data_IF_078139710442
#
_entry.id   IF_078139710442
#
_cell.length_a   1.000
_cell.length_b   1.000
_cell.length_c   1.000
_cell.angle_alpha   90.00
_cell.angle_beta   90.00
_cell.angle_gamma   90.00
#
_symmetry.space_group_name_H-M   'P 1'
#
loop_
_entity.id
_entity.type
_entity.pdbx_description
1 polymer ?
#
# COMPACT_ATOMS: atom_id res chain seq x y z
N UNK A 1 24.07 3.40 -14.38
CA UNK A 1 23.06 3.28 -14.60
C UNK A 1 22.68 2.98 -13.07
N UNK A 2 21.69 3.52 -12.16
CA UNK A 2 20.88 2.63 -10.59
C UNK A 2 20.15 2.02 -11.44
N UNK A 3 19.94 0.35 -11.58
CA UNK A 3 19.22 0.29 -11.70
C UNK A 3 17.90 0.00 -10.51
N UNK A 4 17.13 0.82 -10.30
CA UNK A 4 16.04 0.79 -9.07
C UNK A 4 15.57 -0.21 -9.31
N UNK A 5 14.93 -0.71 -7.65
CA UNK A 5 14.51 -1.95 -7.61
C UNK A 5 13.08 -2.08 -8.23
N UNK A 6 12.58 -3.10 -9.02
CA UNK A 6 11.26 -3.17 -9.53
C UNK A 6 10.42 -3.16 -8.73
N UNK A 7 9.64 -2.14 -7.80
CA UNK A 7 8.78 -2.05 -7.26
C UNK A 7 7.65 -2.29 -8.40
N UNK A 8 6.76 -3.61 -7.80
CA UNK A 8 5.73 -4.17 -7.89
C UNK A 8 4.20 -3.61 -7.47
N UNK A 9 3.38 -2.54 -8.26
CA UNK A 9 1.90 -2.20 -7.74
C UNK A 9 0.88 -2.84 -8.59
N UNK A 10 -0.05 -3.19 -7.60
CA UNK A 10 -1.50 -4.06 -8.19
C UNK A 10 -2.06 -3.10 -7.95
N UNK A 11 -2.98 -2.63 -9.11
CA UNK A 11 -4.55 -1.85 -8.81
C UNK A 11 -5.64 -2.50 -8.99
N UNK A 12 -6.61 -3.23 -7.95
CA UNK A 12 -7.68 -3.90 -8.43
C UNK A 12 -8.18 -3.26 -7.94
N UNK A 13 -8.90 -2.74 -9.51
CA UNK A 13 -10.46 -1.97 -10.16
C UNK A 13 -11.57 -2.63 -10.12
N UNK A 14 -12.52 -2.23 -9.48
CA UNK A 14 -13.57 -2.54 -9.64
C UNK A 14 -14.30 -4.16 -9.82
N UNK A 15 -13.87 -4.97 -8.78
CA UNK A 15 -14.25 -6.50 -8.91
C UNK A 15 -15.88 -6.26 -9.11
N UNK A 16 -16.31 -7.22 -10.11
CA UNK A 16 -17.95 -7.48 -10.15
C UNK A 16 -18.52 -7.85 -9.17
N UNK A 17 -18.66 -7.23 -8.44
CA UNK A 17 -19.31 -7.54 -6.61
C UNK A 17 -20.77 -8.01 -7.04
N UNK A 18 -20.87 -8.78 -8.35
CA UNK A 18 -21.71 -9.95 -8.46
C UNK A 18 -20.99 -11.24 -7.91
N UNK A 19 -19.85 -11.20 -8.15
CA UNK A 19 -19.11 -12.59 -7.92
C UNK A 19 -17.92 -12.33 -6.65
N UNK A 20 -18.25 -12.69 -5.49
CA UNK A 20 -17.16 -12.16 -4.38
C UNK A 20 -15.77 -13.53 -4.49
N UNK A 21 -15.73 -14.19 -5.33
CA UNK A 21 -14.44 -15.05 -5.38
C UNK A 21 -13.62 -14.53 -6.19
N UNK A 22 -12.63 -13.63 -5.67
CA UNK A 22 -11.50 -12.95 -6.76
C UNK A 22 -10.94 -14.25 -7.96
N UNK A 23 -10.61 -13.65 -8.82
CA UNK A 23 -10.13 -14.77 -9.94
C UNK A 23 -8.77 -15.69 -9.14
N UNK A 24 -8.28 -17.02 -9.48
CA UNK A 24 -6.82 -16.99 -9.09
C UNK A 24 -6.10 -16.12 -9.64
N UNK A 25 -6.33 -15.60 -10.68
CA UNK A 25 -5.22 -14.97 -11.43
C UNK A 25 -4.74 -13.76 -10.57
N UNK A 26 -6.38 -13.35 -10.13
CA UNK A 26 -6.06 -11.99 -9.29
C UNK A 26 -4.84 -12.12 -7.96
N UNK A 27 -5.57 -12.95 -7.70
CA UNK A 27 -4.70 -13.59 -5.61
C UNK A 27 -3.51 -14.13 -6.32
N UNK A 28 -3.05 -14.78 -7.33
CA UNK A 28 -1.47 -14.75 -7.48
C UNK A 28 -0.72 -13.55 -8.26
N UNK A 29 -1.40 -12.28 -8.91
CA UNK A 29 -1.17 -11.46 -8.88
C UNK A 29 -1.39 -10.61 -7.61
N UNK A 30 -1.75 -10.35 -6.42
CA UNK A 30 -1.58 -9.89 -5.21
C UNK A 30 -0.86 -10.29 -4.44
N UNK A 31 -0.56 -11.83 -4.55
CA UNK A 31 0.81 -12.59 -3.75
C UNK A 31 2.09 -12.19 -3.96
N UNK A 32 2.46 -11.69 -5.35
CA UNK A 32 3.38 -11.62 -5.50
C UNK A 32 3.78 -9.95 -5.76
N UNK A 33 2.84 -8.94 -5.60
CA UNK A 33 2.88 -7.83 -5.69
C UNK A 33 3.66 -7.21 -4.51
N UNK A 34 4.46 -6.33 -4.76
CA UNK A 34 4.90 -5.15 -3.05
C UNK A 34 3.62 -4.65 -2.94
N UNK A 35 3.03 -3.69 -3.52
CA UNK A 35 2.10 -3.14 -2.93
C UNK A 35 1.06 -3.66 -3.72
N UNK A 36 -0.36 -3.32 -2.98
CA UNK A 36 -1.43 -3.71 -3.52
C UNK A 36 -2.65 -2.99 -3.03
N UNK A 37 -3.09 -2.44 -4.48
CA UNK A 37 -4.08 -1.13 -4.03
C UNK A 37 -5.80 -1.51 -4.31
N UNK A 38 -6.56 -1.65 -3.66
CA UNK A 38 -7.79 -2.15 -3.86
C UNK A 38 -8.87 -0.96 -3.20
N UNK A 39 -10.13 -0.55 -4.04
CA UNK A 39 -10.67 0.43 -3.41
C UNK A 39 -10.25 1.77 -2.98
N UNK A 40 -9.14 2.21 -3.68
CA UNK A 40 -8.54 3.41 -3.38
C UNK A 40 -8.20 3.26 -1.68
N UNK A 41 -7.72 1.70 -1.29
CA UNK A 41 -6.81 1.27 0.24
C UNK A 41 -6.05 0.95 -0.44
N UNK A 42 -4.64 0.66 0.38
CA UNK A 42 -3.39 -0.47 0.58
C UNK A 42 -4.02 -1.63 1.33
N UNK A 43 -4.02 -2.49 0.90
CA UNK A 43 -4.46 -3.85 1.20
C UNK A 43 -3.07 -4.65 1.78
N UNK A 44 -1.54 -4.21 1.08
CA UNK A 44 -0.86 -4.97 1.30
C UNK A 44 0.23 -3.93 0.86
N UNK A 45 1.33 -4.13 2.06
CA UNK A 45 2.76 -3.38 1.27
C UNK A 45 3.95 -4.18 2.31
N UNK A 46 4.33 -4.99 1.24
CA UNK A 46 5.85 -5.91 1.71
C UNK A 46 6.84 -4.95 1.90
N UNK A 47 7.12 -3.78 1.25
CA UNK A 47 8.26 -2.92 1.52
C UNK A 47 8.42 -2.81 2.86
N UNK A 48 7.19 -2.76 3.57
CA UNK A 48 7.12 -2.78 5.17
C UNK A 48 7.16 -3.78 5.55
N UNK A 49 8.67 -4.74 6.23
CA UNK A 49 8.67 -5.89 6.26
C UNK A 49 8.45 -5.07 8.35
N UNK A 50 7.14 -5.68 8.63
CA UNK A 50 7.03 -5.56 10.35
C UNK A 50 7.50 -7.57 10.20
N UNK A 51 8.42 -7.95 11.07
CA UNK A 51 8.13 -9.16 11.21
C UNK A 51 7.21 -9.82 12.16
N UNK A 52 6.08 -9.23 12.45
CA UNK A 52 5.04 -9.81 12.99
C UNK A 52 3.81 -10.03 11.88
N UNK A 53 3.81 -11.35 12.56
CA UNK A 53 2.71 -11.93 11.98
C UNK A 53 1.52 -11.04 11.78
N UNK A 54 1.12 -10.33 10.66
CA UNK A 54 -0.48 -9.63 10.65
C UNK A 54 -1.37 -10.78 11.08
N UNK A 55 -1.79 -10.75 12.55
CA UNK A 55 -2.68 -11.52 12.99
C UNK A 55 -3.69 -10.77 13.12
N UNK A 56 -5.24 -11.34 12.00
CA UNK A 56 -6.22 -11.22 10.96
C UNK A 56 -7.53 -11.12 12.62
N UNK A 57 -7.37 -9.92 13.08
CA UNK A 57 -8.07 -9.14 13.94
C UNK A 57 -7.98 -7.95 14.14
N UNK A 58 -8.33 -7.00 13.38
CA UNK A 58 -9.31 -5.30 13.44
C UNK A 58 -9.73 -4.94 12.57
N UNK A 59 -11.54 -5.16 12.64
CA UNK A 59 -12.29 -4.06 12.00
C UNK A 59 -11.98 -3.95 10.61
N UNK A 60 -12.74 -4.44 9.50
CA UNK A 60 -12.90 -3.96 7.92
C UNK A 60 -13.32 -2.58 7.68
N UNK A 61 -13.04 -1.57 8.16
CA UNK A 61 -13.14 -0.05 8.27
C UNK A 61 -11.75 0.83 7.96
N UNK A 62 -10.37 0.17 8.53
CA UNK A 62 -9.13 0.79 8.15
C UNK A 62 -8.55 0.76 7.18
N UNK A 63 -8.41 2.03 6.46
CA UNK A 63 -8.22 2.23 4.76
C UNK A 63 -6.45 1.51 4.44
N UNK A 64 -6.10 0.76 5.91
CA UNK A 64 -4.52 0.81 5.91
C UNK A 64 -4.80 -0.44 6.75
N UNK A 65 -5.17 -1.77 6.06
CA UNK A 65 -5.05 -2.59 6.34
C UNK A 65 -3.69 -2.90 6.05
N UNK A 66 -3.08 -2.93 4.94
CA UNK A 66 -1.42 -3.37 4.85
C UNK A 66 -0.81 -2.65 5.20
N UNK A 67 -0.90 -1.62 6.22
CA UNK A 67 -0.08 -0.15 6.69
C UNK A 67 -0.25 -0.19 8.13
N UNK A 68 0.12 -1.25 9.02
CA UNK A 68 0.48 -0.46 10.61
C UNK A 68 0.40 0.87 10.87
N UNK A 69 -0.80 1.23 11.82
CA UNK A 69 -1.04 2.15 12.38
C UNK A 69 -0.12 2.60 13.82
N UNK A 70 0.40 1.79 14.33
CA UNK A 70 1.02 1.68 15.50
C UNK A 70 2.25 2.94 15.40
N UNK A 71 3.14 3.72 16.56
CA UNK A 71 3.78 4.92 16.52
C UNK A 71 4.98 4.21 15.84
N UNK A 72 5.33 2.97 16.70
CA UNK A 72 6.59 2.56 16.23
C UNK A 72 7.04 2.27 14.60
N UNK A 73 5.54 2.34 14.02
CA UNK A 73 6.11 1.52 12.60
C UNK A 73 5.78 2.93 11.63
N UNK A 74 5.35 4.17 12.46
CA UNK A 74 4.87 5.44 11.57
C UNK A 74 5.66 5.57 10.70
N UNK A 75 7.66 6.05 11.21
CA UNK A 75 8.68 6.53 10.06
C UNK A 75 8.63 5.35 9.20
N UNK A 76 9.16 4.38 9.19
CA UNK A 76 9.04 2.99 8.67
C UNK A 76 8.19 3.38 7.81
N UNK A 77 7.18 3.24 7.69
CA UNK A 77 5.97 2.89 6.99
C UNK A 77 5.73 4.33 5.75
N UNK A 78 5.92 5.46 6.26
CA UNK A 78 5.99 6.56 5.45
C UNK A 78 7.23 6.74 4.62
N UNK A 79 8.95 6.05 5.15
CA UNK A 79 9.45 5.95 4.61
C UNK A 79 9.50 5.27 3.07
N UNK A 80 8.79 4.21 3.05
CA UNK A 80 8.67 2.72 2.35
C UNK A 80 7.66 3.64 0.93
N UNK A 81 6.56 3.94 2.03
CA UNK A 81 5.76 4.74 0.58
C UNK A 81 6.61 5.66 -0.14
N UNK A 82 6.94 6.53 0.43
CA UNK A 82 8.19 7.72 -0.10
C UNK A 82 8.90 7.06 -1.04
N UNK A 83 9.61 6.20 -0.67
CA UNK A 83 10.84 5.28 -1.90
C UNK A 83 10.07 4.66 -2.99
N UNK A 84 8.93 4.05 -2.02
CA UNK A 84 7.99 3.52 -3.68
C UNK A 84 7.25 4.58 -4.60
N UNK A 85 7.03 6.16 -4.16
CA UNK A 85 6.63 7.30 -5.21
C UNK A 85 7.89 6.99 -5.72
N UNK A 86 9.30 7.34 -5.37
CA UNK A 86 10.57 8.26 -5.96
C UNK A 86 10.48 7.08 -7.02
N UNK A 87 10.53 6.01 -6.68
CA UNK A 87 10.89 4.81 -7.14
C UNK A 87 10.14 4.71 -8.75
N UNK A 88 8.44 5.08 -8.98
CA UNK A 88 7.35 5.27 -9.84
C UNK A 88 7.19 6.44 -10.51
N UNK A 89 7.81 7.70 -9.49
CA UNK A 89 7.86 8.97 -10.58
C UNK A 89 9.19 8.90 -11.33
N UNK A 90 10.10 7.66 -11.23
CA UNK A 90 11.00 8.24 -11.97
C UNK A 90 11.22 7.29 -13.24
N UNK A 91 10.17 6.29 -13.81
CA UNK A 91 9.68 5.49 -14.83
C UNK A 91 9.72 6.46 -15.80
N UNK A 92 9.51 5.95 -17.34
CA UNK A 92 9.47 6.81 -18.25
C UNK A 92 7.38 6.09 -18.85
N UNK A 93 7.04 5.60 -17.86
CA UNK A 93 5.97 5.10 -18.16
C UNK A 93 4.54 5.81 -17.26
N UNK A 94 3.86 6.85 -18.26
CA UNK A 94 2.52 7.81 -17.30
C UNK A 94 2.26 7.37 -16.59
N UNK A 95 1.35 5.74 -16.72
CA UNK A 95 0.45 5.07 -15.73
C UNK A 95 1.37 4.56 -14.39
N UNK A 96 2.76 4.45 -14.43
CA UNK A 96 3.67 4.29 -13.90
C UNK A 96 3.27 5.02 -12.77
N UNK A 97 3.92 6.43 -13.29
CA UNK A 97 3.98 7.84 -12.51
C UNK A 97 2.77 8.14 -12.18
N UNK A 98 1.37 8.08 -12.90
CA UNK A 98 0.19 8.17 -11.41
C UNK A 98 0.17 7.40 -10.34
N UNK A 99 0.36 5.84 -10.64
CA UNK A 99 0.48 4.87 -9.61
C UNK A 99 1.31 5.28 -8.55
N UNK A 100 2.35 6.12 -8.71
CA UNK A 100 3.57 6.58 -8.04
C UNK A 100 2.76 8.04 -6.68
N UNK A 101 1.83 8.97 -7.84
CA UNK A 101 1.40 10.06 -7.34
C UNK A 101 -0.25 9.45 -6.25
N UNK A 102 -0.85 8.71 -6.62
CA UNK A 102 -1.61 7.69 -5.80
C UNK A 102 -0.65 7.17 -4.22
N UNK A 103 0.26 6.51 -4.53
CA UNK A 103 0.98 5.93 -3.42
C UNK A 103 1.11 7.23 -2.52
N UNK A 104 2.14 8.18 -3.11
CA UNK A 104 1.89 9.76 -2.42
C UNK A 104 0.77 10.30 -1.63
N UNK A 105 -0.10 10.41 -2.30
CA UNK A 105 -1.50 10.67 -1.93
C UNK A 105 -2.31 9.89 -0.42
N UNK A 106 -1.81 8.47 -0.84
CA UNK A 106 -1.48 7.71 0.48
C UNK A 106 -1.21 7.94 1.28
N UNK A 107 0.46 8.21 1.32
CA UNK A 107 1.28 8.33 2.35
C UNK A 107 1.15 9.82 3.20
N UNK A 108 0.57 10.96 2.28
CA UNK A 108 0.26 12.08 3.55
C UNK A 108 -1.09 11.46 3.86
N UNK A 109 -2.13 10.87 3.34
CA UNK A 109 -3.57 10.20 4.56
C UNK A 109 -2.94 9.66 5.83
N UNK A 110 -2.22 8.61 5.09
CA UNK A 110 -1.55 7.95 6.66
C UNK A 110 -0.53 8.56 7.77
N UNK A 111 -0.29 9.44 7.06
CA UNK A 111 0.64 10.89 7.84
C UNK A 111 -0.44 11.27 8.86
N UNK A 112 -1.57 11.88 8.39
CA UNK A 112 -2.43 12.55 9.47
C UNK A 112 -3.22 11.92 10.11
N UNK A 113 -3.76 10.41 9.69
CA UNK A 113 -4.38 9.88 10.47
C UNK A 113 -3.37 8.79 11.74
N UNK A 114 -2.34 8.60 11.46
CA UNK A 114 -1.13 8.23 12.52
C UNK A 114 -0.84 9.61 13.49
N UNK A 115 -0.85 10.57 13.25
CA UNK A 115 -0.75 12.16 13.97
C UNK A 115 -2.08 12.10 14.86
N UNK A 116 -3.19 11.72 14.12
CA UNK A 116 -4.52 11.77 14.61
C UNK A 116 -4.69 11.41 15.95
N UNK A 117 -4.34 10.12 15.48
CA UNK A 117 -4.20 8.82 16.61
C UNK A 117 -3.16 9.15 17.72
N UNK A 118 -2.05 9.20 17.59
CA UNK A 118 -1.13 9.70 18.80
C UNK A 118 -1.46 11.38 19.71
N UNK A 119 -1.93 12.05 18.75
CA UNK A 119 -2.49 13.20 19.69
C UNK A 119 -3.88 13.01 20.53
N UNK A 120 -4.86 11.83 19.99
CA UNK A 120 -5.92 11.16 20.59
C UNK A 120 -5.76 10.35 22.23
N UNK A 121 -4.36 9.94 22.42
CA UNK A 121 -3.62 8.76 23.48
C UNK A 121 -3.62 10.37 24.65
#
# INVERSE_FOLDING_TARGET
MKKFENITVLHVDDFDYTNPELLPEVVKAMDVADIVIREKRIVKNRLACTSGAMTETTSQQDNYEGICLEPDSFAVNVYHLLHATQVLHMSSNHETKTLGSEILSFACEYTKAAAEKELAQ
#
